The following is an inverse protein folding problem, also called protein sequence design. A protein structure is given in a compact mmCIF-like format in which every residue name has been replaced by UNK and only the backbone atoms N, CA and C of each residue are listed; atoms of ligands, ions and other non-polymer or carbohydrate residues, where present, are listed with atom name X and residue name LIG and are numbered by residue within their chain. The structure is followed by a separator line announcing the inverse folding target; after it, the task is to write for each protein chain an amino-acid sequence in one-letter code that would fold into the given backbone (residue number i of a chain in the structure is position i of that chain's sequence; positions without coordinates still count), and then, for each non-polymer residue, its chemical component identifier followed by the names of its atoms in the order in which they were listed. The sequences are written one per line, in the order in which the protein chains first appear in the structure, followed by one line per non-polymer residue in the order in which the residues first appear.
data_IF_324479827490
#
_entry.id   IF_324479827490
#
_cell.length_a   1.000
_cell.length_b   1.000
_cell.length_c   1.000
_cell.angle_alpha   90.00
_cell.angle_beta   90.00
_cell.angle_gamma   90.00
#
_symmetry.space_group_name_H-M   'P 1'
#
loop_
_entity.id
_entity.type
_entity.pdbx_description
1 polymer ?
#
# COMPACT_ATOMS: atom_id res chain seq x y z
N UNK A 1 -10.13 -0.12 -26.19
CA UNK A 1 -9.95 -1.22 -24.92
C UNK A 1 -10.60 -2.47 -25.57
N UNK A 2 -10.19 -3.40 -25.77
CA UNK A 2 -11.16 -4.80 -26.09
C UNK A 2 -10.37 -6.26 -25.40
N UNK A 3 -10.46 -6.58 -24.14
CA UNK A 3 -10.38 -7.67 -23.55
C UNK A 3 -10.92 -8.99 -24.46
N UNK A 4 -10.15 -9.89 -24.88
CA UNK A 4 -10.61 -11.16 -25.56
C UNK A 4 -10.20 -12.44 -24.47
N UNK A 5 -11.08 -12.77 -23.97
CA UNK A 5 -10.86 -14.23 -23.00
C UNK A 5 -11.04 -15.29 -23.60
N UNK A 6 -9.57 -16.01 -23.35
CA UNK A 6 -9.11 -17.49 -24.33
C UNK A 6 -9.94 -18.50 -23.46
N UNK A 7 -10.27 -19.29 -24.18
CA UNK A 7 -11.49 -20.93 -23.97
C UNK A 7 -10.21 -21.99 -24.01
N UNK A 8 -9.76 -22.43 -22.79
CA UNK A 8 -9.55 -23.42 -22.73
C UNK A 8 -10.22 -25.06 -22.92
N UNK A 9 -9.79 -25.72 -23.47
CA UNK A 9 -10.35 -27.09 -23.60
C UNK A 9 -9.69 -28.09 -22.75
N UNK A 10 -10.45 -29.35 -22.67
CA UNK A 10 -9.98 -30.37 -21.68
C UNK A 10 -9.48 -31.52 -22.31
N UNK A 11 -8.97 -32.04 -22.31
CA UNK A 11 -8.93 -33.82 -22.42
C UNK A 11 -7.56 -34.65 -21.10
N UNK A 12 -7.19 -35.79 -20.89
CA UNK A 12 -7.41 -36.59 -20.34
C UNK A 12 -6.63 -37.27 -19.63
N UNK A 13 -6.96 -37.84 -17.84
CA UNK A 13 -5.82 -38.48 -17.25
C UNK A 13 -4.91 -39.56 -18.20
N UNK A 14 -3.36 -39.93 -17.81
CA UNK A 14 -2.97 -41.32 -17.42
C UNK A 14 -2.69 -41.22 -16.35
N UNK A 15 -2.56 -43.00 -16.28
CA UNK A 15 -2.07 -43.41 -14.82
C UNK A 15 -0.92 -44.31 -15.08
N UNK A 16 0.49 -44.21 -13.82
CA UNK A 16 1.03 -45.47 -13.98
C UNK A 16 2.16 -45.52 -12.49
N UNK A 17 1.76 -45.84 -11.66
CA UNK A 17 2.57 -46.52 -10.37
C UNK A 17 3.88 -46.84 -11.18
N UNK A 18 5.48 -46.83 -10.81
CA UNK A 18 6.27 -48.09 -10.17
C UNK A 18 7.17 -47.60 -9.56
N UNK A 19 7.03 -48.34 -8.23
CA UNK A 19 8.61 -48.73 -7.29
C UNK A 19 9.48 -49.17 -7.76
N UNK A 20 11.05 -49.25 -7.25
CA UNK A 20 11.81 -50.46 -6.91
C UNK A 20 13.27 -49.67 -6.56
N UNK A 21 13.66 -49.50 -5.56
CA UNK A 21 15.20 -50.00 -4.52
C UNK A 21 16.32 -50.11 -5.57
N UNK A 22 17.29 -49.29 -4.28
CA UNK A 22 18.10 -49.69 -4.14
C UNK A 22 19.42 -50.50 -4.74
N UNK A 23 20.86 -49.11 -4.43
CA UNK A 23 21.99 -50.21 -4.07
C UNK A 23 23.15 -49.27 -4.48
N UNK A 24 23.84 -48.57 -3.29
CA UNK A 24 24.84 -48.96 -2.27
C UNK A 24 26.42 -48.89 -2.21
N UNK A 25 26.66 -47.98 -1.06
CA UNK A 25 28.46 -48.52 -0.69
C UNK A 25 29.27 -48.03 -1.60
N UNK A 26 30.22 -46.97 -1.11
CA UNK A 26 31.09 -47.02 0.00
C UNK A 26 31.84 -45.37 0.98
N UNK A 27 31.89 -44.92 1.42
CA UNK A 27 32.60 -44.88 2.63
C UNK A 27 33.95 -44.35 2.26
N UNK A 28 34.67 -43.00 3.21
CA UNK A 28 35.27 -42.94 4.95
C UNK A 28 35.54 -41.86 5.30
N UNK A 29 35.38 -41.92 6.17
CA UNK A 29 35.99 -40.79 7.38
C UNK A 29 36.27 -39.06 7.50
N UNK A 30 36.38 -38.43 7.79
CA UNK A 30 35.90 -38.10 9.25
C UNK A 30 36.43 -37.17 9.93
N UNK A 31 35.71 -36.66 10.74
CA UNK A 31 35.46 -35.59 11.77
C UNK A 31 36.91 -35.83 13.20
N UNK A 32 36.92 -35.15 14.06
CA UNK A 32 35.85 -34.03 14.84
C UNK A 32 36.87 -32.83 15.08
N UNK A 33 35.48 -31.66 15.90
CA UNK A 33 35.17 -30.91 16.91
C UNK A 33 36.96 -29.66 17.11
N UNK A 34 36.69 -29.26 18.07
CA UNK A 34 35.96 -28.35 18.76
C UNK A 34 36.42 -26.46 19.33
N UNK A 35 35.95 -25.47 19.27
CA UNK A 35 34.84 -24.57 19.97
C UNK A 35 36.17 -23.79 20.25
N UNK A 36 35.49 -22.32 21.26
CA UNK A 36 35.67 -21.10 22.22
C UNK A 36 37.21 -21.17 21.78
N UNK A 37 37.12 -19.20 22.05
CA UNK A 37 36.80 -18.06 22.82
C UNK A 37 37.91 -17.17 22.42
N UNK A 38 37.36 -16.00 22.64
CA UNK A 38 37.89 -14.37 23.12
C UNK A 38 39.36 -13.95 23.55
N UNK A 39 39.67 -12.66 23.49
CA UNK A 39 40.11 -11.43 24.32
C UNK A 39 41.32 -11.25 23.51
N UNK A 40 41.50 -9.73 23.47
CA UNK A 40 42.36 -9.00 24.04
C UNK A 40 43.74 -8.75 23.41
N UNK A 41 44.33 -7.79 22.86
CA UNK A 41 45.71 -6.93 23.22
C UNK A 41 45.41 -5.49 23.37
N UNK A 42 46.28 -4.70 24.05
CA UNK A 42 45.82 -3.08 24.20
C UNK A 42 47.23 -2.61 23.62
N UNK A 43 47.42 -1.38 23.14
CA UNK A 43 48.56 -0.36 23.52
C UNK A 43 48.54 1.02 22.94
N UNK A 44 48.34 1.70 24.36
CA UNK A 44 49.09 2.78 24.19
C UNK A 44 48.77 4.53 23.72
N UNK A 45 48.75 5.42 24.12
CA UNK A 45 48.20 6.77 24.35
C UNK A 45 49.55 7.67 24.23
N UNK A 46 48.93 9.19 23.37
CA UNK A 46 49.61 10.12 24.17
C UNK A 46 49.56 11.22 22.95
N UNK A 47 49.23 12.81 23.13
CA UNK A 47 49.15 13.65 23.49
C UNK A 47 48.96 14.71 22.45
N UNK A 48 48.68 15.73 21.81
CA UNK A 48 48.44 17.21 22.95
C UNK A 48 47.51 18.21 22.17
N UNK A 49 47.14 19.12 23.02
CA UNK A 49 46.21 20.43 22.96
C UNK A 49 46.20 21.13 21.83
N UNK A 50 45.45 21.85 20.93
CA UNK A 50 45.23 23.02 21.00
C UNK A 50 44.11 23.07 19.13
N UNK A 51 43.32 23.78 19.77
CA UNK A 51 42.58 24.68 18.12
C UNK A 51 41.51 24.99 19.02
N UNK A 52 41.23 26.48 19.61
CA UNK A 52 39.76 27.15 19.97
C UNK A 52 39.38 27.41 18.40
N UNK A 53 38.12 26.76 17.80
CA UNK A 53 38.22 27.57 16.52
C UNK A 53 36.51 27.73 16.93
N UNK A 54 36.13 29.10 16.63
CA UNK A 54 35.17 29.89 16.75
C UNK A 54 33.79 29.00 16.36
N UNK A 55 33.00 28.87 17.16
CA UNK A 55 31.61 28.54 16.69
C UNK A 55 30.82 29.66 16.15
N UNK A 56 30.64 28.94 14.79
CA UNK A 56 29.55 29.75 13.93
C UNK A 56 28.32 29.63 14.47
N UNK A 57 27.68 30.38 14.93
CA UNK A 57 26.24 30.33 15.52
C UNK A 57 25.71 29.88 13.95
N UNK A 58 25.01 29.06 13.50
CA UNK A 58 23.99 28.85 12.49
C UNK A 58 22.83 29.27 12.39
N UNK A 59 22.35 29.48 12.04
CA UNK A 59 21.13 30.18 12.56
C UNK A 59 19.76 28.91 12.28
N UNK A 60 18.59 29.37 13.03
CA UNK A 60 17.85 28.57 12.68
C UNK A 60 17.05 27.99 11.82
N UNK A 61 17.34 28.96 10.87
CA UNK A 61 16.81 28.55 9.78
C UNK A 61 17.61 27.54 8.73
N UNK A 62 19.14 27.81 8.67
CA UNK A 62 19.74 27.18 8.02
C UNK A 62 19.64 25.59 8.76
N UNK A 63 20.29 25.63 10.27
CA UNK A 63 19.49 24.42 10.47
C UNK A 63 18.78 23.12 10.46
N UNK A 64 17.23 24.05 10.39
CA UNK A 64 15.91 23.05 9.84
C UNK A 64 16.24 22.85 8.20
N UNK A 65 16.27 23.46 7.53
CA UNK A 65 17.22 23.15 6.32
C UNK A 65 17.72 22.04 5.87
N UNK A 66 18.75 21.76 6.75
CA UNK A 66 20.15 21.10 7.02
C UNK A 66 19.52 19.56 7.40
N UNK A 67 18.15 19.81 8.49
CA UNK A 67 17.65 18.61 9.16
C UNK A 67 16.69 17.87 8.37
N UNK A 68 16.07 18.72 7.32
CA UNK A 68 14.86 18.54 6.16
C UNK A 68 15.62 17.77 5.17
N UNK A 69 17.14 18.32 4.58
CA UNK A 69 17.93 17.94 3.78
C UNK A 69 18.35 16.44 4.11
N UNK A 70 18.85 15.97 5.37
CA UNK A 70 19.47 14.74 5.52
C UNK A 70 18.08 14.05 6.10
N UNK A 71 17.17 14.50 5.88
CA UNK A 71 16.09 13.00 6.38
C UNK A 71 16.17 11.53 5.36
N UNK A 72 16.04 10.65 5.80
CA UNK A 72 15.96 9.73 5.02
C UNK A 72 14.73 9.70 3.92
N UNK A 73 13.29 10.07 4.09
CA UNK A 73 13.09 10.67 3.07
C UNK A 73 13.14 12.10 1.95
N UNK A 74 14.27 12.49 2.38
CA UNK A 74 14.66 13.46 1.06
C UNK A 74 16.07 13.10 0.54
N UNK A 75 16.74 11.91 1.19
CA UNK A 75 17.89 11.04 0.80
C UNK A 75 17.24 9.93 -0.23
N UNK A 76 15.90 9.63 0.10
CA UNK A 76 15.46 8.38 -0.87
C UNK A 76 15.43 9.60 -1.94
N UNK A 77 14.55 10.58 -1.97
CA UNK A 77 13.91 11.38 -3.03
C UNK A 77 15.48 11.82 -4.18
N UNK A 78 16.61 11.60 -3.43
CA UNK A 78 17.68 11.92 -4.59
C UNK A 78 18.50 10.72 -5.26
N UNK A 79 18.34 9.07 -4.54
CA UNK A 79 18.17 8.38 -5.18
C UNK A 79 17.74 7.71 -6.16
N UNK A 80 16.25 8.13 -5.83
CA UNK A 80 14.96 8.07 -7.13
C UNK A 80 15.12 8.60 -8.57
N UNK A 81 16.00 9.75 -8.49
CA UNK A 81 16.51 11.05 -10.18
C UNK A 81 17.38 9.77 -10.67
N UNK A 82 18.28 9.45 -9.87
CA UNK A 82 19.43 8.73 -10.33
C UNK A 82 18.59 7.30 -10.99
N UNK A 83 18.25 6.59 -10.37
CA UNK A 83 17.53 5.71 -10.78
C UNK A 83 16.37 5.98 -11.67
N UNK A 84 15.83 6.80 -11.59
CA UNK A 84 14.74 7.02 -12.78
C UNK A 84 14.96 7.40 -14.01
N UNK A 85 16.77 8.19 -14.16
CA UNK A 85 17.08 7.80 -15.60
C UNK A 85 17.38 6.20 -16.26
N UNK A 86 17.31 5.44 -15.17
CA UNK A 86 17.27 4.01 -16.05
C UNK A 86 16.17 2.95 -16.29
N UNK A 87 14.70 4.24 -15.66
CA UNK A 87 13.94 3.04 -15.63
C UNK A 87 12.80 3.52 -17.05
N UNK A 88 12.78 2.56 -17.43
CA UNK A 88 12.01 1.61 -18.68
C UNK A 88 10.94 1.76 -18.58
N UNK A 89 9.75 2.30 -19.72
CA UNK A 89 8.78 1.70 -19.74
C UNK A 89 8.58 -0.30 -20.43
N UNK A 90 8.19 -1.08 -19.24
CA UNK A 90 7.62 -2.48 -19.45
C UNK A 90 6.35 -2.58 -20.55
N UNK A 91 6.55 -2.35 -21.85
CA UNK A 91 5.33 -2.60 -22.42
C UNK A 91 4.10 -3.26 -22.31
N UNK A 92 4.29 -4.57 -21.68
CA UNK A 92 2.89 -5.50 -21.54
C UNK A 92 3.41 -6.13 -20.50
N UNK A 93 2.47 -6.60 -19.57
CA UNK A 93 2.94 -7.79 -18.60
C UNK A 93 1.66 -8.84 -18.24
N UNK A 94 2.32 -10.13 -18.44
CA UNK A 94 1.40 -11.35 -18.08
C UNK A 94 1.39 -11.51 -16.35
N UNK A 95 -0.10 -11.29 -16.44
CA UNK A 95 0.03 -11.38 -14.75
C UNK A 95 -1.41 -12.53 -14.17
N UNK A 96 -0.89 -13.73 -13.79
CA UNK A 96 -2.31 -14.36 -13.55
C UNK A 96 -2.92 -14.80 -15.17
N UNK A 97 -4.32 -14.62 -14.91
CA UNK A 97 -4.80 -14.91 -16.37
C UNK A 97 -4.50 -13.64 -17.44
N UNK A 98 -4.33 -12.55 -16.85
CA UNK A 98 -4.44 -11.33 -18.00
C UNK A 98 -3.03 -10.87 -18.18
N UNK A 99 -3.39 -10.09 -19.66
CA UNK A 99 -2.54 -9.84 -20.43
C UNK A 99 -2.58 -8.20 -20.00
N UNK A 100 -1.94 -7.23 -19.18
CA UNK A 100 -1.76 -6.17 -18.62
C UNK A 100 -0.57 -5.00 -19.60
N UNK A 101 -1.53 -4.09 -20.03
CA UNK A 101 -0.57 -2.58 -20.84
C UNK A 101 -0.17 -1.83 -19.74
N UNK A 102 0.87 -1.66 -19.19
CA UNK A 102 1.49 -0.30 -18.50
C UNK A 102 1.62 1.04 -18.87
N UNK A 103 1.11 1.31 -17.90
CA UNK A 103 0.81 2.76 -17.61
C UNK A 103 2.52 3.74 -17.67
N UNK A 104 3.35 3.58 -16.58
CA UNK A 104 4.47 4.29 -15.91
C UNK A 104 5.50 3.05 -16.18
N UNK A 105 6.82 3.56 -16.24
CA UNK A 105 7.84 3.12 -15.96
C UNK A 105 8.06 2.41 -14.59
N UNK A 106 9.05 1.91 -14.51
CA UNK A 106 9.19 0.89 -13.46
C UNK A 106 10.62 0.32 -13.60
N UNK A 107 11.66 -0.01 -12.41
CA UNK A 107 12.84 -0.18 -12.68
C UNK A 107 13.08 -2.12 -12.64
N UNK A 108 12.83 -2.55 -13.49
CA UNK A 108 12.65 -3.95 -14.44
C UNK A 108 13.80 -3.98 -15.19
N UNK A 109 14.79 -4.70 -15.24
CA UNK A 109 15.91 -4.36 -15.86
C UNK A 109 15.52 -5.25 -17.36
N UNK A 110 15.98 -4.38 -18.23
CA UNK A 110 15.57 -4.10 -19.26
C UNK A 110 15.44 -5.83 -20.24
N UNK A 111 16.74 -6.30 -20.01
CA UNK A 111 16.73 -7.75 -20.45
C UNK A 111 15.83 -8.95 -20.30
N UNK A 112 15.33 -8.27 -19.59
CA UNK A 112 13.93 -9.49 -18.38
C UNK A 112 12.47 -8.84 -19.50
N UNK A 113 12.40 -8.05 -20.95
CA UNK A 113 11.36 -8.61 -21.62
C UNK A 113 11.85 -8.35 -22.32
N UNK A 114 12.42 -9.00 -23.73
CA UNK A 114 13.61 -8.85 -24.74
C UNK A 114 12.21 -8.77 -25.63
N UNK A 115 10.86 -9.46 -25.10
CA UNK A 115 9.76 -9.35 -26.36
C UNK A 115 8.49 -8.05 -26.07
N UNK A 116 9.01 -6.82 -25.80
CA UNK A 116 8.86 -6.34 -24.87
C UNK A 116 7.19 -6.50 -23.92
N UNK A 117 7.97 -7.45 -23.52
CA UNK A 117 6.48 -8.61 -22.14
C UNK A 117 7.31 -9.07 -21.17
N UNK A 118 7.07 -8.75 -20.30
CA UNK A 118 7.28 -9.46 -18.58
C UNK A 118 6.79 -10.19 -18.29
N UNK A 119 6.74 -11.25 -17.80
CA UNK A 119 6.03 -12.27 -17.51
C UNK A 119 6.21 -12.62 -15.58
N UNK A 120 4.83 -12.38 -14.75
CA UNK A 120 5.21 -11.89 -13.59
C UNK A 120 4.30 -13.38 -12.83
N UNK A 121 5.04 -13.76 -11.73
CA UNK A 121 3.96 -14.89 -11.09
C UNK A 121 3.32 -14.44 -10.26
N UNK A 122 1.52 -14.94 -10.51
CA UNK A 122 0.62 -14.62 -9.48
C UNK A 122 0.63 -14.63 -7.90
N UNK A 123 1.31 -15.55 -7.81
CA UNK A 123 1.86 -16.48 -6.13
C UNK A 123 2.53 -15.55 -5.18
N UNK A 124 4.57 -15.42 -6.14
CA UNK A 124 5.58 -14.70 -5.67
C UNK A 124 5.53 -13.70 -6.46
N UNK A 125 5.05 -13.06 -6.68
CA UNK A 125 5.37 -11.69 -7.89
C UNK A 125 6.42 -11.92 -8.51
N UNK A 126 7.67 -13.10 -8.54
CA UNK A 126 8.78 -12.73 -8.83
C UNK A 126 8.13 -12.38 -10.97
N UNK A 127 9.69 -12.39 -11.68
CA UNK A 127 9.03 -12.12 -12.97
C UNK A 127 10.47 -12.88 -13.72
N UNK A 128 9.60 -13.24 -14.74
CA UNK A 128 10.69 -13.87 -15.42
C UNK A 128 10.73 -13.10 -17.26
N UNK A 129 11.29 -13.06 -17.67
CA UNK A 129 12.11 -12.90 -19.26
C UNK A 129 10.98 -13.88 -20.06
N UNK A 130 10.66 -14.85 -20.02
CA UNK A 130 9.70 -15.76 -21.12
C UNK A 130 8.78 -16.78 -20.31
N UNK A 131 7.46 -17.28 -21.02
CA UNK A 131 6.04 -18.02 -20.67
C UNK A 131 7.01 -19.44 -20.23
N UNK A 132 8.10 -19.97 -20.94
CA UNK A 132 8.37 -20.65 -20.26
C UNK A 132 9.27 -20.99 -18.93
N UNK A 133 9.61 -20.07 -18.66
CA UNK A 133 10.53 -19.70 -17.25
C UNK A 133 9.46 -19.29 -16.77
N UNK A 134 8.32 -18.72 -16.40
CA UNK A 134 7.35 -18.50 -15.66
C UNK A 134 6.74 -19.87 -15.65
N UNK A 135 6.29 -20.85 -16.42
CA UNK A 135 5.67 -22.04 -16.32
C UNK A 135 6.32 -23.21 -15.38
N UNK A 136 7.81 -23.24 -16.30
CA UNK A 136 8.41 -24.03 -14.70
C UNK A 136 8.70 -23.12 -13.42
N UNK A 137 8.91 -21.87 -13.30
CA UNK A 137 8.72 -21.26 -11.46
C UNK A 137 7.66 -21.75 -10.90
N UNK A 138 6.28 -22.10 -11.45
CA UNK A 138 5.04 -21.69 -11.78
C UNK A 138 5.16 -23.67 -10.73
N UNK A 139 5.73 -24.83 -11.24
CA UNK A 139 5.74 -25.78 -11.42
C UNK A 139 6.56 -26.32 -10.14
N UNK A 140 8.02 -25.81 -10.14
CA UNK A 140 9.52 -26.46 -9.40
C UNK A 140 10.27 -25.55 -8.50
N UNK A 141 10.03 -24.27 -9.29
CA UNK A 141 10.85 -23.11 -8.06
C UNK A 141 10.16 -22.27 -7.26
N UNK A 142 8.86 -22.09 -7.06
CA UNK A 142 7.80 -21.04 -6.80
C UNK A 142 7.90 -21.32 -5.38
N UNK A 143 8.76 -20.05 -4.00
CA UNK A 143 8.47 -20.43 -2.94
C UNK A 143 6.76 -20.75 -2.31
N UNK A 144 6.07 -19.74 -3.09
CA UNK A 144 4.53 -20.03 -2.99
C UNK A 144 3.94 -20.81 -3.37
N UNK A 145 3.84 -21.71 -4.29
CA UNK A 145 3.42 -22.29 -5.31
C UNK A 145 2.00 -22.99 -4.61
N UNK A 146 2.53 -23.52 -3.26
CA UNK A 146 1.14 -23.77 -2.47
C UNK A 146 0.75 -22.80 -1.20
N UNK A 147 1.14 -21.56 -1.24
CA UNK A 147 1.40 -20.76 0.15
C UNK A 147 0.03 -19.87 -0.44
N UNK A 148 -0.74 -18.95 0.50
CA UNK A 148 -0.62 -17.65 0.54
C UNK A 148 0.24 -16.97 0.09
N UNK A 149 -0.37 -15.49 0.14
CA UNK A 149 0.81 -14.48 0.14
C UNK A 149 1.51 -14.36 1.85
N UNK A 150 2.87 -14.16 2.00
CA UNK A 150 3.13 -14.18 2.92
C UNK A 150 2.46 -13.37 4.02
N UNK A 151 2.58 -13.48 5.36
CA UNK A 151 2.19 -12.92 6.13
C UNK A 151 0.56 -12.83 6.88
N UNK A 152 -0.12 -12.46 7.36
CA UNK A 152 -1.40 -12.87 8.27
C UNK A 152 -2.61 -12.57 7.48
N UNK A 153 -3.82 -13.48 7.55
CA UNK A 153 -5.03 -13.08 6.79
C UNK A 153 -5.62 -11.69 8.13
N UNK A 154 -5.86 -10.88 7.63
CA UNK A 154 -6.59 -9.83 9.04
C UNK A 154 -7.86 -9.48 8.62
N UNK A 155 -8.84 -10.05 7.49
CA UNK A 155 -10.04 -9.34 7.11
C UNK A 155 -10.61 -11.13 6.02
N UNK A 156 -11.62 -11.39 6.27
CA UNK A 156 -12.32 -12.45 5.10
C UNK A 156 -13.74 -12.03 5.29
N UNK A 157 -14.06 -11.93 3.80
CA UNK A 157 -15.44 -12.08 3.79
C UNK A 157 -15.94 -12.86 2.69
N UNK A 158 -16.88 -13.77 2.34
CA UNK A 158 -18.01 -14.04 1.42
C UNK A 158 -18.14 -12.92 0.21
N UNK A 159 -17.58 -13.78 -1.28
CA UNK A 159 -18.37 -13.36 -2.35
C UNK A 159 -19.77 -13.35 -2.52
N UNK A 160 -20.08 -12.17 -2.66
CA UNK A 160 -22.18 -11.99 -2.78
C UNK A 160 -22.45 -13.11 -4.05
N UNK A 161 -21.65 -12.71 -5.34
CA UNK A 161 -21.97 -13.29 -6.48
C UNK A 161 -21.06 -14.86 -7.11
N UNK A 162 -20.95 -15.16 -5.80
CA UNK A 162 -20.13 -16.29 -6.44
C UNK A 162 -21.49 -17.43 -6.37
N UNK A 163 -21.28 -18.45 -7.57
CA UNK A 163 -22.13 -19.41 -8.53
C UNK A 163 -22.56 -20.34 -7.49
N UNK A 164 -21.86 -20.31 -6.15
CA UNK A 164 -22.58 -21.08 -5.00
C UNK A 164 -21.82 -19.36 -3.37
N UNK A 165 -22.61 -19.37 -3.37
CA UNK A 165 -21.93 -18.62 -1.90
C UNK A 165 -21.16 -19.15 -0.75
N UNK A 166 -20.28 -20.22 -1.43
CA UNK A 166 -19.04 -20.96 -0.71
C UNK A 166 -18.24 -21.06 -1.21
N UNK A 167 -18.03 -20.31 -2.64
CA UNK A 167 -16.92 -20.85 -3.80
C UNK A 167 -15.45 -19.59 -3.76
N UNK A 168 -15.90 -18.77 -3.22
CA UNK A 168 -14.99 -17.65 -2.98
C UNK A 168 -14.70 -16.68 -2.19
N UNK A 169 -13.83 -16.01 -1.49
CA UNK A 169 -13.55 -14.65 -0.36
C UNK A 169 -13.31 -13.61 -0.73
N UNK A 170 -12.74 -12.66 -0.47
CA UNK A 170 -12.39 -11.66 -0.29
C UNK A 170 -11.64 -11.89 1.11
N UNK A 171 -10.49 -11.96 0.83
CA UNK A 171 -8.91 -11.68 2.05
C UNK A 171 -8.17 -10.42 2.09
N UNK A 172 -8.00 -9.45 2.69
CA UNK A 172 -6.56 -9.14 3.64
C UNK A 172 -5.89 -9.36 4.29
N UNK A 173 -4.85 -9.47 3.34
CA UNK A 173 -3.22 -9.81 3.91
C UNK A 173 -2.10 -9.10 4.66
N UNK A 174 -1.72 -9.00 6.29
CA UNK A 174 -0.89 -8.03 6.41
C UNK A 174 0.20 -8.94 5.78
N UNK A 175 1.18 -7.71 5.48
CA UNK A 175 2.37 -8.22 5.46
C UNK A 175 3.57 -7.66 5.62
N UNK A 176 4.38 -8.01 6.31
CA UNK A 176 5.59 -6.89 7.13
C UNK A 176 6.70 -7.23 5.73
N UNK A 177 6.84 -5.65 5.55
CA UNK A 177 8.29 -5.21 4.34
C UNK A 177 9.59 -5.58 4.82
N UNK A 178 9.90 -5.92 6.56
CA UNK A 178 11.06 -6.11 7.08
C UNK A 178 11.27 -7.79 6.99
N UNK A 179 9.96 -8.81 6.92
CA UNK A 179 9.72 -9.60 7.24
C UNK A 179 10.19 -10.56 5.58
N UNK A 180 9.52 -9.75 4.87
CA UNK A 180 9.35 -10.80 3.32
C UNK A 180 9.61 -9.22 2.74
N UNK A 181 10.95 -8.78 2.56
CA UNK A 181 11.48 -7.88 1.61
C UNK A 181 11.51 -8.14 0.29
N UNK A 182 11.68 -9.41 0.18
CA UNK A 182 11.77 -9.80 -1.68
C UNK A 182 9.92 -9.69 -2.28
N UNK A 183 9.31 -10.13 -1.36
CA UNK A 183 7.76 -9.82 -1.77
C UNK A 183 7.39 -8.36 -2.27
N UNK A 184 7.35 -8.32 -1.19
CA UNK A 184 7.29 -6.31 -0.72
C UNK A 184 8.14 -5.74 -2.07
N UNK A 185 9.32 -5.80 -2.44
CA UNK A 185 10.45 -5.49 -3.41
C UNK A 185 9.53 -5.84 -4.71
N UNK A 186 9.01 -6.83 -5.14
CA UNK A 186 8.60 -7.33 -6.08
C UNK A 186 7.02 -6.86 -6.12
N UNK A 187 6.15 -6.44 -5.41
CA UNK A 187 4.91 -5.69 -5.36
C UNK A 187 4.85 -4.46 -5.69
N UNK A 188 5.96 -3.87 -5.00
CA UNK A 188 6.73 -2.56 -5.24
C UNK A 188 6.61 -2.35 -6.81
N UNK A 189 7.69 -3.02 -7.78
CA UNK A 189 7.68 -3.12 -8.88
C UNK A 189 6.77 -3.21 -9.79
N UNK A 190 6.08 -3.95 -9.73
CA UNK A 190 4.60 -4.48 -10.01
C UNK A 190 3.82 -3.23 -10.14
N UNK A 191 3.49 -2.68 -8.75
CA UNK A 191 2.84 -1.08 -8.24
C UNK A 191 3.38 -0.39 -9.44
N UNK A 192 4.33 0.11 -9.47
CA UNK A 192 5.05 1.18 -9.92
C UNK A 192 4.52 1.01 -11.27
N UNK A 193 4.38 -0.06 -12.18
CA UNK A 193 3.95 -0.26 -13.58
C UNK A 193 2.70 0.71 -13.46
N UNK A 194 1.73 1.13 -12.48
CA UNK A 194 0.50 1.33 -12.73
C UNK A 194 0.35 2.91 -11.95
N UNK A 195 1.62 2.77 -11.41
CA UNK A 195 1.54 4.31 -10.13
C UNK A 195 2.53 5.62 -10.75
N UNK A 196 2.07 6.95 -11.01
CA UNK A 196 3.41 7.54 -11.69
C UNK A 196 4.35 8.23 -10.23
N UNK A 197 4.18 8.47 -8.95
CA UNK A 197 4.39 8.71 -7.90
C UNK A 197 5.42 7.60 -6.71
N UNK A 198 5.06 6.82 -7.48
CA UNK A 198 5.68 5.82 -6.23
C UNK A 198 7.94 5.89 -6.58
N UNK A 199 8.15 6.44 -5.18
CA UNK A 199 9.77 6.48 -5.39
C UNK A 199 10.14 5.44 -4.35
N UNK A 200 9.86 4.62 -3.43
CA UNK A 200 10.13 3.76 -2.75
C UNK A 200 9.98 2.35 -2.73
N UNK A 201 10.66 1.54 -3.84
CA UNK A 201 9.64 0.10 -4.11
C UNK A 201 11.30 -0.76 -3.69
N UNK A 202 12.61 -0.21 -3.45
CA UNK A 202 13.77 -1.11 -2.82
C UNK A 202 13.97 -1.22 -1.02
N UNK A 203 14.12 -0.44 -0.38
CA UNK A 203 13.52 -0.09 0.65
C UNK A 203 12.04 -0.28 1.32
N UNK A 204 11.59 -1.25 1.77
CA UNK A 204 10.24 -1.80 2.08
C UNK A 204 10.42 -1.82 3.65
N UNK A 205 11.24 -1.82 4.60
CA UNK A 205 11.51 -2.57 5.73
C UNK A 205 10.67 -1.83 6.89
N UNK A 206 10.66 -0.73 6.71
CA UNK A 206 9.65 0.57 7.11
C UNK A 206 7.99 0.60 6.80
N UNK A 207 7.60 0.14 5.69
CA UNK A 207 6.31 -0.32 5.58
C UNK A 207 5.70 -1.66 6.27
N UNK A 208 4.44 -1.49 6.67
CA UNK A 208 3.23 -2.34 5.90
C UNK A 208 2.41 -2.27 4.71
N UNK A 209 2.24 -3.89 4.54
CA UNK A 209 1.34 -3.96 2.93
C UNK A 209 0.16 -4.43 3.72
N UNK A 210 -0.92 -4.22 2.96
CA UNK A 210 -2.33 -4.73 2.77
C UNK A 210 -2.69 -5.03 1.79
N UNK A 211 -2.72 -6.58 1.20
CA UNK A 211 -2.97 -7.17 0.46
C UNK A 211 -4.31 -7.85 -0.01
N UNK A 212 -5.11 -7.00 -0.97
CA UNK A 212 -6.65 -7.51 -1.15
C UNK A 212 -6.19 -8.64 -2.23
N UNK A 213 -6.75 -9.55 -1.90
CA UNK A 213 -6.84 -10.89 -2.82
C UNK A 213 -8.46 -11.46 -3.27
N UNK A 214 -8.97 -12.27 -3.59
CA UNK A 214 -9.70 -12.90 -4.12
C UNK A 214 -9.01 -14.42 -3.98
N UNK A 215 -9.38 -15.11 -2.59
CA UNK A 215 -9.39 -16.72 -2.64
C UNK A 215 -10.37 -17.35 -3.04
N UNK A 216 -9.83 -18.33 -4.02
CA UNK A 216 -11.11 -19.18 -4.44
C UNK A 216 -10.77 -20.76 -3.66
N UNK A 217 -11.81 -20.70 -2.90
CA UNK A 217 -11.84 -21.81 -2.04
C UNK A 217 -11.78 -23.26 -2.46
N UNK A 218 -12.58 -23.23 -4.04
CA UNK A 218 -12.35 -24.95 -4.67
C UNK A 218 -10.82 -25.10 -4.74
N UNK A 219 -9.80 -24.01 -5.66
CA UNK A 219 -9.17 -24.13 -6.06
C UNK A 219 -7.85 -23.92 -5.36
N UNK A 220 -8.03 -23.21 -4.27
CA UNK A 220 -7.21 -22.73 -3.23
C UNK A 220 -5.91 -21.76 -3.29
N UNK A 221 -6.49 -21.82 -5.06
CA UNK A 221 -6.04 -20.37 -5.39
C UNK A 221 -6.02 -18.87 -4.87
N UNK A 222 -5.00 -18.11 -5.06
CA UNK A 222 -5.13 -16.86 -4.36
C UNK A 222 -4.68 -15.75 -5.39
N UNK A 223 -5.96 -14.74 -5.44
CA UNK A 223 -5.23 -13.52 -6.73
C UNK A 223 -5.41 -12.56 -6.10
N UNK A 224 -3.94 -11.57 -6.13
CA UNK A 224 -3.96 -10.22 -5.89
C UNK A 224 -5.05 -9.48 -6.52
N UNK A 225 -5.59 -8.27 -5.91
CA UNK A 225 -6.40 -7.61 -6.25
C UNK A 225 -5.90 -6.13 -6.48
N UNK A 226 -5.12 -5.93 -5.72
CA UNK A 226 -4.36 -4.61 -4.99
C UNK A 226 -4.41 -4.45 -3.59
N UNK A 227 -3.41 -3.51 -3.27
CA UNK A 227 -2.96 -3.08 -1.97
C UNK A 227 -2.58 -1.78 -1.48
N UNK A 228 -2.81 -1.52 0.00
CA UNK A 228 -2.34 -0.23 0.17
C UNK A 228 -0.95 -0.78 1.21
N UNK A 229 -0.28 0.23 1.16
CA UNK A 229 1.38 0.12 1.73
C UNK A 229 1.35 1.59 2.72
N UNK A 230 1.27 0.96 4.34
CA UNK A 230 1.42 2.02 5.38
C UNK A 230 2.68 2.30 6.68
N UNK A 231 3.59 3.05 6.49
CA UNK A 231 4.76 3.41 7.16
C UNK A 231 4.24 2.34 8.67
N UNK A 232 4.95 1.96 9.27
CA UNK A 232 5.02 1.50 10.43
C UNK A 232 5.23 2.57 11.85
N UNK A 233 5.85 3.59 11.59
CA UNK A 233 6.02 4.78 12.35
C UNK A 233 5.82 6.42 11.45
N UNK A 234 4.91 6.79 11.65
CA UNK A 234 4.59 7.84 10.84
C UNK A 234 4.38 9.27 11.53
N UNK A 235 5.34 10.34 11.71
CA UNK A 235 4.52 11.89 12.50
C UNK A 235 4.19 12.26 12.28
N UNK A 236 3.45 12.46 10.45
CA UNK A 236 2.65 12.88 9.71
C UNK A 236 1.43 12.29 9.40
N UNK A 237 1.05 11.10 10.14
CA UNK A 237 -0.67 10.76 10.49
C UNK A 237 -0.67 10.19 9.30
N UNK A 238 0.17 9.67 8.30
CA UNK A 238 -0.25 9.15 7.10
C UNK A 238 -0.78 7.87 7.76
N UNK A 239 -2.29 7.18 7.23
CA UNK A 239 -2.81 6.27 7.26
C UNK A 239 -2.65 4.76 6.03
N UNK A 240 -2.25 5.95 4.88
CA UNK A 240 -1.59 4.99 3.57
C UNK A 240 -1.21 6.01 3.31
N UNK A 241 0.50 5.21 2.38
CA UNK A 241 1.21 5.60 1.79
C UNK A 241 1.25 5.47 0.24
N UNK A 242 0.96 4.72 -0.11
CA UNK A 242 0.53 4.18 -1.62
C UNK A 242 -0.64 2.91 -1.49
N UNK A 243 -1.72 3.24 -2.66
CA UNK A 243 -2.64 2.58 -3.05
C UNK A 243 -2.69 2.08 -4.70
N UNK A 244 -3.08 0.94 -5.14
CA UNK A 244 -3.37 0.88 -6.03
C UNK A 244 -4.52 -0.23 -6.43
N UNK A 245 -5.16 -0.34 -6.98
CA UNK A 245 -6.17 -1.41 -7.52
C UNK A 245 -5.49 -2.17 -8.98
N UNK A 246 -5.40 -3.13 -9.46
CA UNK A 246 -4.66 -3.52 -10.40
C UNK A 246 -5.15 -3.24 -11.32
N UNK A 247 -5.20 -3.34 -12.78
CA UNK A 247 -5.97 -2.69 -13.81
C UNK A 247 -7.17 -3.55 -13.79
N UNK A 248 -6.95 -4.99 -13.97
CA UNK A 248 -7.94 -5.88 -14.38
C UNK A 248 -9.35 -5.94 -13.49
N UNK A 249 -9.28 -5.26 -12.12
CA UNK A 249 -10.20 -5.12 -11.06
C UNK A 249 -10.70 -3.44 -10.83
N UNK A 250 -10.31 -3.03 -11.55
CA UNK A 250 -10.48 -1.35 -11.17
C UNK A 250 -12.26 -1.39 -11.51
N UNK A 251 -12.89 -0.37 -11.02
CA UNK A 251 -13.59 -0.12 -11.27
C UNK A 251 -14.80 -1.41 -10.69
N UNK A 252 -14.42 -1.87 -9.43
CA UNK A 252 -15.60 -2.70 -8.93
C UNK A 252 -15.39 -2.54 -7.67
N UNK A 253 -15.05 -1.51 -7.10
CA UNK A 253 -15.29 -1.13 -5.41
C UNK A 253 -14.12 -1.35 -4.81
N UNK A 254 -13.54 -1.95 -5.41
CA UNK A 254 -11.83 -2.40 -4.60
C UNK A 254 -11.18 -1.64 -3.88
N UNK A 255 -11.49 -0.48 -4.41
CA UNK A 255 -10.65 0.93 -4.32
C UNK A 255 -11.00 1.55 -2.87
N UNK A 256 -12.71 1.78 -3.21
CA UNK A 256 -13.13 2.44 -1.82
C UNK A 256 -13.19 1.63 -0.87
N UNK A 257 -12.76 0.44 -1.04
CA UNK A 257 -13.00 -0.86 0.01
C UNK A 257 -11.30 -0.94 0.62
N UNK A 258 -10.66 -0.67 -0.01
CA UNK A 258 -9.11 -0.45 0.45
C UNK A 258 -8.85 0.62 1.55
N UNK A 259 -9.66 1.55 1.02
CA UNK A 259 -9.79 3.14 1.72
C UNK A 259 -10.58 3.07 2.78
N UNK A 260 -11.42 2.22 2.70
CA UNK A 260 -12.41 2.15 4.06
C UNK A 260 -11.31 1.11 5.11
N UNK A 261 -11.18 -0.20 4.42
CA UNK A 261 -9.91 -0.89 5.24
C UNK A 261 -8.99 -0.04 6.06
N UNK A 262 -7.84 0.97 5.32
CA UNK A 262 -7.12 1.85 6.29
C UNK A 262 -7.87 2.38 7.21
N UNK A 263 -9.20 2.75 7.09
CA UNK A 263 -9.83 3.77 7.91
C UNK A 263 -10.15 2.91 9.06
N UNK A 264 -10.39 1.33 8.83
CA UNK A 264 -10.63 1.10 10.13
C UNK A 264 -9.82 -0.10 11.00
N UNK A 265 -8.23 0.27 10.43
CA UNK A 265 -7.16 0.09 11.17
C UNK A 265 -7.24 1.39 12.03
N UNK A 266 -6.96 2.59 11.55
CA UNK A 266 -6.59 3.76 12.19
C UNK A 266 -8.02 4.16 13.51
N UNK A 267 -8.92 3.59 13.11
CA UNK A 267 -10.09 3.47 14.35
C UNK A 267 -10.00 2.90 15.53
N UNK A 268 -8.99 1.58 15.14
CA UNK A 268 -8.59 0.48 16.09
C UNK A 268 -7.33 0.93 16.72
N UNK A 269 -6.58 1.64 15.94
CA UNK A 269 -5.05 1.96 17.12
C UNK A 269 -5.87 3.52 17.47
N UNK A 270 -6.82 4.14 17.53
CA UNK A 270 -8.09 4.89 18.29
C UNK A 270 -7.17 6.29 18.07
N UNK A 271 -6.67 6.85 16.56
CA UNK A 271 -6.09 7.69 16.08
C UNK A 271 -6.89 8.52 14.74
N UNK A 272 -6.20 9.41 14.30
CA UNK A 272 -6.91 10.13 13.14
C UNK A 272 -6.11 10.22 11.93
N UNK A 273 -6.49 9.87 10.93
CA UNK A 273 -5.59 9.43 9.71
C UNK A 273 -5.81 10.19 8.06
N UNK A 274 -5.10 10.75 7.75
CA UNK A 274 -5.38 11.13 5.34
C UNK A 274 -4.10 10.31 5.33
N UNK A 275 -4.52 10.43 3.80
CA UNK A 275 -3.34 9.75 2.72
C UNK A 275 -2.31 10.41 2.62
N UNK A 276 -1.30 10.08 2.17
CA UNK A 276 0.04 10.91 1.92
C UNK A 276 -0.30 11.71 0.70
N UNK A 277 0.16 12.84 0.39
CA UNK A 277 -0.08 13.59 -0.74
C UNK A 277 1.42 13.81 -1.44
N UNK A 278 1.63 14.26 -2.75
CA UNK A 278 0.32 14.54 -2.89
C UNK A 278 -0.57 13.05 -3.93
N UNK A 279 -1.58 13.43 -3.64
CA UNK A 279 -2.95 12.38 -4.35
C UNK A 279 -2.45 11.92 -5.57
N UNK A 280 -3.04 10.97 -6.55
CA UNK A 280 -3.15 11.08 -7.98
C UNK A 280 -4.78 11.64 -8.17
N UNK A 281 -4.96 11.48 -9.61
CA UNK A 281 -6.01 12.18 -10.06
C UNK A 281 -7.18 11.35 -9.35
N UNK A 282 -7.04 10.00 -9.82
CA UNK A 282 -7.80 8.86 -9.28
C UNK A 282 -8.02 8.59 -7.95
N UNK A 283 -6.88 8.78 -7.10
CA UNK A 283 -6.90 8.36 -5.72
C UNK A 283 -7.51 9.81 -5.19
N UNK A 284 -7.63 10.99 -5.46
CA UNK A 284 -8.16 12.05 -4.71
C UNK A 284 -9.78 11.90 -5.05
N UNK A 285 -10.02 11.82 -6.80
CA UNK A 285 -11.63 11.56 -6.79
C UNK A 285 -11.93 10.30 -5.57
N UNK A 286 -11.57 8.65 -5.68
CA UNK A 286 -12.02 7.99 -4.91
C UNK A 286 -11.91 8.55 -3.15
N UNK A 287 -10.85 8.86 -2.84
CA UNK A 287 -11.00 9.63 -1.12
C UNK A 287 -12.02 10.97 -0.93
N UNK A 288 -12.29 11.43 -2.31
CA UNK A 288 -13.78 12.43 -2.09
C UNK A 288 -15.27 11.66 -2.10
N UNK A 289 -14.66 10.57 -2.76
CA UNK A 289 -16.47 10.06 -3.04
C UNK A 289 -16.38 9.16 -1.25
N UNK A 290 -15.10 8.39 -0.79
CA UNK A 290 -15.51 7.59 -0.02
C UNK A 290 -15.98 8.75 1.57
N UNK A 291 -15.28 10.02 1.44
CA UNK A 291 -15.31 10.85 2.54
C UNK A 291 -17.02 11.76 2.84
N UNK A 292 -17.27 11.97 1.52
CA UNK A 292 -18.37 12.46 1.34
C UNK A 292 -19.52 11.51 1.82
N UNK A 293 -19.12 10.07 1.31
CA UNK A 293 -20.30 9.13 2.08
C UNK A 293 -20.28 8.76 3.91
N UNK A 294 -19.23 8.67 3.82
CA UNK A 294 -19.01 8.52 5.07
C UNK A 294 -19.43 9.59 6.21
N UNK A 295 -18.93 10.88 6.21
CA UNK A 295 -19.23 11.93 6.34
C UNK A 295 -20.85 12.30 6.54
N UNK A 296 -21.47 12.09 5.62
CA UNK A 296 -22.82 12.11 5.66
C UNK A 296 -23.77 11.32 5.99
N UNK A 297 -23.72 10.23 5.74
CA UNK A 297 -24.21 8.71 6.78
C UNK A 297 -24.11 9.21 8.10
N UNK A 298 -22.71 9.67 9.00
CA UNK A 298 -22.51 9.95 9.82
C UNK A 298 -23.36 10.93 10.53
N UNK A 299 -23.54 12.39 9.98
CA UNK A 299 -24.68 13.42 9.71
C UNK A 299 -25.71 12.84 10.18
N UNK A 300 -26.31 11.90 9.11
CA UNK A 300 -28.10 11.22 9.01
C UNK A 300 -28.25 10.62 10.01
N UNK A 301 -26.96 9.55 11.04
CA UNK A 301 -27.60 8.99 11.90
C UNK A 301 -27.56 10.37 13.18
N UNK A 302 -26.32 10.73 13.11
CA UNK A 302 -26.79 11.97 14.39
C UNK A 302 -28.12 12.88 14.54
N UNK A 303 -28.12 13.29 13.31
CA UNK A 303 -29.87 14.14 12.76
C UNK A 303 -31.18 13.27 13.41
N UNK A 304 -31.05 11.85 13.31
CA UNK A 304 -32.16 11.02 13.09
C UNK A 304 -32.74 10.84 14.57
N UNK A 305 -31.64 10.78 15.76
CA UNK A 305 -32.08 11.08 16.79
C UNK A 305 -33.04 11.72 17.79
N UNK A 306 -33.57 12.91 16.84
CA UNK A 306 -33.86 13.81 17.86
C UNK A 306 -35.55 14.15 16.70
N UNK A 307 -36.39 13.82 17.48
CA UNK A 307 -37.99 13.23 16.70
C UNK A 307 -39.04 14.27 17.25
N UNK A 308 -38.33 15.67 17.63
CA UNK A 308 -38.89 16.69 17.78
C UNK A 308 -38.35 17.81 17.09
N UNK A 309 -38.93 18.68 16.11
CA UNK A 309 -38.93 20.21 15.85
C UNK A 309 -37.68 20.57 14.99
N UNK A 310 -37.89 21.12 14.08
CA UNK A 310 -36.54 21.65 12.80
C UNK A 310 -35.82 22.50 13.57
N UNK A 311 -35.12 22.01 14.18
CA UNK A 311 -33.74 22.44 15.08
C UNK A 311 -32.43 22.00 14.32
N UNK A 312 -31.84 23.29 13.49
CA UNK A 312 -30.52 23.19 12.74
C UNK A 312 -29.53 22.23 13.83
N UNK A 313 -29.38 20.83 13.52
CA UNK A 313 -28.73 19.98 14.35
C UNK A 313 -27.11 20.66 14.11
N UNK A 314 -26.17 20.94 15.10
CA UNK A 314 -24.99 21.96 14.59
C UNK A 314 -24.29 20.19 15.43
N UNK A 315 -23.11 19.92 14.79
CA UNK A 315 -22.68 18.79 14.38
C UNK A 315 -20.76 19.33 14.69
N UNK A 316 -20.54 19.12 15.84
CA UNK A 316 -18.72 19.57 15.97
C UNK A 316 -18.23 18.93 15.03
N UNK A 317 -16.99 19.47 14.03
CA UNK A 317 -15.95 18.68 13.15
C UNK A 317 -15.21 17.71 14.43
N UNK A 318 -15.12 18.22 15.70
CA UNK A 318 -14.40 16.92 16.22
C UNK A 318 -15.09 15.48 17.05
N UNK A 319 -16.08 15.85 16.83
CA UNK A 319 -16.82 14.82 17.04
C UNK A 319 -16.83 13.69 15.68
N UNK A 320 -16.74 14.41 14.45
CA UNK A 320 -17.00 13.82 13.50
C UNK A 320 -15.87 13.02 13.13
N UNK A 321 -14.70 13.85 13.21
CA UNK A 321 -13.11 13.58 13.34
C UNK A 321 -13.10 12.17 14.52
N UNK A 322 -13.70 12.10 15.46
CA UNK A 322 -13.34 10.89 16.42
C UNK A 322 -14.52 9.46 16.13
N UNK A 323 -15.50 9.90 15.64
CA UNK A 323 -16.40 8.92 14.80
C UNK A 323 -16.09 7.72 13.82
N UNK A 324 -15.11 8.91 12.72
CA UNK A 324 -14.60 8.54 11.29
C UNK A 324 -13.50 8.14 10.96
N UNK A 325 -12.44 8.90 12.07
CA UNK A 325 -11.03 8.93 12.07
C UNK A 325 -10.38 9.51 10.98
N UNK A 326 -11.06 10.48 10.44
CA UNK A 326 -10.89 11.23 9.76
C UNK A 326 -10.24 12.52 9.81
N UNK A 327 -9.55 12.97 9.30
CA UNK A 327 -8.84 14.40 9.99
C UNK A 327 -9.53 15.31 9.93
N UNK A 328 -9.75 16.41 10.76
CA UNK A 328 -10.24 18.00 11.17
C UNK A 328 -10.43 18.47 9.99
N UNK A 329 -9.03 18.42 8.82
CA UNK A 329 -9.19 19.23 7.88
C UNK A 329 -9.45 18.27 6.45
N UNK A 330 -9.59 17.40 6.46
CA UNK A 330 -10.37 16.49 5.08
C UNK A 330 -11.37 16.10 5.00
N UNK A 331 -12.27 16.53 6.42
CA UNK A 331 -13.74 17.19 7.28
C UNK A 331 -14.35 18.12 6.25
N UNK A 332 -13.11 19.12 6.91
CA UNK A 332 -13.95 20.84 6.59
C UNK A 332 -13.69 20.86 4.68
N UNK A 333 -12.97 20.51 4.30
CA UNK A 333 -12.45 20.61 3.16
C UNK A 333 -13.79 19.49 2.32
N UNK A 334 -14.00 18.40 2.81
CA UNK A 334 -15.03 17.64 2.56
C UNK A 334 -16.24 18.46 2.39
N UNK A 335 -16.81 18.82 3.49
CA UNK A 335 -18.04 18.77 3.88
C UNK A 335 -18.27 20.55 2.80
N UNK A 336 -17.33 21.15 3.28
CA UNK A 336 -17.37 22.86 2.12
C UNK A 336 -17.85 22.47 0.46
N UNK A 337 -17.72 21.07 0.18
CA UNK A 337 -18.17 20.99 -1.14
C UNK A 337 -18.86 20.16 -1.58
N UNK A 338 -19.35 19.75 -0.08
CA UNK A 338 -21.46 18.97 -0.34
C UNK A 338 -22.34 20.36 -0.13
N UNK A 339 -23.28 20.06 -1.64
CA UNK A 339 -24.56 20.83 -1.01
C UNK A 339 -25.75 20.88 0.12
N UNK A 340 -25.87 21.60 0.25
CA UNK A 340 -26.82 21.71 1.52
C UNK A 340 -26.31 21.81 2.89
N UNK A 341 -24.46 21.60 3.17
CA UNK A 341 -24.31 21.53 4.69
C UNK A 341 -23.34 23.21 4.24
N UNK A 342 -23.35 23.46 5.59
CA UNK A 342 -22.79 24.60 6.04
C UNK A 342 -21.73 24.39 7.46
N UNK A 343 -20.58 24.75 7.08
CA UNK A 343 -19.52 24.89 7.79
C UNK A 343 -19.23 26.34 8.34
N UNK A 344 -19.76 26.35 9.87
CA UNK A 344 -19.26 27.53 10.18
C UNK A 344 -18.02 27.55 11.06
N UNK A 345 -17.32 28.66 11.31
CA UNK A 345 -16.40 28.90 12.10
C UNK A 345 -16.78 29.55 12.95
N UNK A 346 -16.39 29.24 14.76
CA UNK A 346 -17.31 29.45 16.02
C UNK A 346 -15.74 30.69 16.28
N UNK A 347 -15.15 31.34 15.92
CA UNK A 347 -14.43 32.46 15.54
C UNK A 347 -14.69 33.74 14.97
N UNK A 348 -15.93 33.29 14.63
CA UNK A 348 -16.42 34.74 13.91
C UNK A 348 -17.82 35.49 14.54
N UNK A 349 -18.55 34.33 15.94
CA UNK A 349 -19.73 34.58 16.57
C UNK A 349 -19.52 35.68 17.66
N UNK A 350 -18.07 36.83 17.79
CA UNK A 350 -18.29 37.74 19.07
C UNK A 350 -17.25 39.18 17.86
N UNK A 351 -18.59 39.13 17.30
CA UNK A 351 -19.06 40.69 16.71
C UNK A 351 -20.12 41.45 17.22
N UNK A 352 -20.41 41.75 18.28
CA UNK A 352 -21.78 42.18 18.77
C UNK A 352 -21.53 43.75 18.21
N UNK A 353 -22.89 44.41 17.13
CA UNK A 353 -22.80 46.03 17.03
C UNK A 353 -22.10 45.91 15.27
N UNK A 354 -23.37 45.86 14.25
CA UNK A 354 -24.15 47.41 14.49
C UNK A 354 -25.34 47.31 13.48
N UNK A 355 -26.41 47.62 13.65
CA UNK A 355 -27.52 48.00 13.79
C UNK A 355 -27.25 49.13 12.21
N UNK A 356 -27.57 48.73 10.98
CA UNK A 356 -27.72 49.96 9.97
C UNK A 356 -29.17 49.59 9.63
N UNK A 357 -29.47 50.29 9.79
CA UNK A 357 -31.36 50.85 8.75
C UNK A 357 -30.93 51.58 7.50
N UNK A 358 -31.30 50.82 6.63
CA UNK A 358 -31.40 51.16 5.30
C UNK A 358 -33.08 51.21 4.47
N UNK A 359 -33.62 52.09 5.16
CA UNK A 359 -35.34 52.04 4.29
C UNK A 359 -34.98 52.54 3.28
N UNK A 360 -35.43 52.06 2.14
CA UNK A 360 -35.43 52.46 0.75
C UNK A 360 -36.86 52.08 0.58
N UNK A 361 -37.86 52.79 0.82
CA UNK A 361 -38.99 53.44 -0.24
C UNK A 361 -38.38 54.26 -1.03
N UNK A 362 -38.63 54.36 -2.48
CA UNK A 362 -39.36 54.71 -3.50
C UNK A 362 -39.12 54.20 -4.39
#
# INVERSE_FOLDING_TARGET
MLLRRRATESCPQASSNVSLKRKGLADLCGEPRQLESAITRSATTKNAFSAFKRTKCISSDDAAKKVVADSPRAKWRLLDTETKRQMQRVPVIEFGRFEIETWYPSPYPTHMYPDNKLFVCENCLGYTSTKRLLEHHRSDDCPLAKQRPPGRTVYEEALPDAPSPSSSSLILVEVDGMASSTYCQNLCLLAKLFMDQKTLYFDVSVFWFYLLCIYDKRSGNVHPVGYFSKEKANPDQYNLSCIVVFPPYQRRGYGSLLISLSYELTKREHTVGTPEKPLSVLGRAAYMEYWRFVLLTELCKMGGSSSTTTSSTTVSIQKLSAATAITPDDIVATLRECPGVVVSDKSTRDCPDTVRSTALKR
#
